data_IF_620399852066
#
_entry.id   IF_620399852066
#
_cell.length_a   1.000
_cell.length_b   1.000
_cell.length_c   1.000
_cell.angle_alpha   90.00
_cell.angle_beta   90.00
_cell.angle_gamma   90.00
#
_symmetry.space_group_name_H-M   'P 1'
#
loop_
_entity.id
_entity.type
_entity.pdbx_description
1 polymer ?
#
# COMPACT_ATOMS: atom_id res chain seq x y z
N UNK A 1 8.61 -3.79 10.24
CA UNK A 1 8.86 -3.58 8.80
C UNK A 1 8.56 -4.57 7.71
N UNK A 2 8.75 -5.81 8.21
CA UNK A 2 8.51 -7.34 7.51
C UNK A 2 7.68 -7.88 7.64
N UNK A 3 7.11 -7.88 8.91
CA UNK A 3 6.08 -8.83 9.60
C UNK A 3 4.80 -8.67 8.19
N UNK A 4 4.14 -7.14 8.29
CA UNK A 4 2.92 -6.94 7.83
C UNK A 4 3.15 -7.35 6.35
N UNK A 5 4.53 -6.94 5.57
CA UNK A 5 4.39 -7.14 4.08
C UNK A 5 4.71 -8.50 3.60
N UNK A 6 5.39 -9.36 4.85
CA UNK A 6 5.42 -10.81 4.53
C UNK A 6 4.17 -11.17 5.16
N UNK A 7 3.22 -11.26 5.85
CA UNK A 7 2.25 -11.90 5.60
C UNK A 7 1.21 -11.85 4.51
N UNK A 8 1.66 -11.13 3.58
CA UNK A 8 1.15 -10.39 3.05
C UNK A 8 1.66 -11.53 1.55
N UNK A 9 3.19 -11.42 1.51
CA UNK A 9 3.45 -12.27 0.68
C UNK A 9 2.93 -13.61 0.86
N UNK A 10 3.10 -14.35 2.22
CA UNK A 10 2.65 -15.70 2.33
C UNK A 10 1.50 -15.84 2.04
N UNK A 11 0.57 -14.78 1.86
CA UNK A 11 -0.94 -14.98 1.41
C UNK A 11 -0.94 -14.60 -0.46
N UNK A 12 0.18 -15.16 -0.82
CA UNK A 12 0.37 -15.11 -1.92
C UNK A 12 0.62 -13.40 -2.83
N UNK A 13 0.33 -12.70 -2.26
CA UNK A 13 0.84 -11.16 -2.79
C UNK A 13 2.16 -10.63 -3.06
N UNK A 14 2.20 -10.05 -4.22
CA UNK A 14 3.16 -10.23 -4.95
C UNK A 14 3.82 -8.18 -4.45
N UNK A 15 4.36 -7.50 -4.52
CA UNK A 15 5.28 -6.21 -3.99
C UNK A 15 5.58 -5.61 -5.21
N UNK A 16 4.64 -4.89 -5.49
CA UNK A 16 5.00 -3.91 -6.89
C UNK A 16 5.44 -2.74 -7.02
N UNK A 17 5.47 -1.87 -5.91
CA UNK A 17 5.68 -0.80 -5.63
C UNK A 17 5.60 -0.11 -4.37
N UNK A 18 6.36 0.84 -4.05
CA UNK A 18 6.40 1.77 -2.95
C UNK A 18 6.50 3.12 -3.24
N UNK A 19 5.68 3.89 -2.75
CA UNK A 19 5.35 5.31 -2.64
C UNK A 19 6.09 6.42 -1.20
N UNK A 20 6.38 6.88 -1.40
CA UNK A 20 6.61 7.97 -0.16
C UNK A 20 7.81 6.95 0.17
N UNK A 21 8.47 7.77 1.18
CA UNK A 21 10.01 7.06 1.97
C UNK A 21 9.29 6.36 2.89
N UNK A 22 9.82 5.17 3.15
CA UNK A 22 10.62 4.09 4.09
C UNK A 22 10.92 5.04 5.37
N UNK A 23 10.21 4.30 6.35
CA UNK A 23 10.60 5.36 7.93
C UNK A 23 10.58 4.16 8.89
N UNK A 24 10.72 4.24 9.97
CA UNK A 24 9.79 3.98 11.14
C UNK A 24 8.31 4.74 11.19
N UNK A 25 7.21 3.85 11.50
CA UNK A 25 6.22 3.86 11.53
C UNK A 25 5.05 3.58 12.85
N UNK A 26 4.14 3.95 13.14
CA UNK A 26 3.56 3.98 14.97
C UNK A 26 2.07 2.97 14.52
N UNK A 27 1.91 2.72 12.92
CA UNK A 27 1.12 2.14 12.88
C UNK A 27 0.50 1.76 11.05
N UNK A 28 -0.18 0.60 10.64
CA UNK A 28 -0.55 0.63 8.93
C UNK A 28 -1.52 0.55 8.98
N UNK A 29 -2.38 1.18 8.09
CA UNK A 29 -3.68 0.47 7.39
C UNK A 29 -3.72 -0.60 6.15
N UNK A 30 -4.81 -0.86 5.81
CA UNK A 30 -4.53 -2.03 4.56
C UNK A 30 -5.86 -1.56 3.87
N UNK A 31 -5.99 -1.31 2.57
CA UNK A 31 -7.22 -0.70 1.79
C UNK A 31 -6.92 -2.16 0.66
N UNK A 32 -8.09 -2.52 0.49
CA UNK A 32 -8.49 -3.93 -0.70
C UNK A 32 -9.83 -3.86 -0.85
N UNK A 33 -10.02 -4.48 -2.11
CA UNK A 33 -11.02 -4.61 -2.78
C UNK A 33 -11.04 -5.68 -3.98
N UNK A 34 -12.07 -6.98 -3.62
CA UNK A 34 -11.63 -7.57 -4.88
C UNK A 34 -12.86 -7.39 -6.11
N UNK A 35 -14.12 -6.62 -5.70
CA UNK A 35 -15.17 -6.04 -6.10
C UNK A 35 -15.05 -4.92 -7.37
N UNK A 36 -13.97 -3.86 -6.29
CA UNK A 36 -13.74 -2.59 -6.84
C UNK A 36 -13.06 -2.78 -8.05
N UNK A 37 -13.50 -1.52 -9.07
CA UNK A 37 -12.82 -0.90 -10.27
C UNK A 37 -11.12 -0.85 -9.94
N UNK A 38 -10.99 -0.18 -9.00
CA UNK A 38 -9.75 0.20 -8.86
C UNK A 38 -9.49 0.37 -7.38
N UNK A 39 -8.24 0.36 -7.14
CA UNK A 39 -7.62 0.99 -5.26
C UNK A 39 -6.71 1.83 -5.33
N UNK A 40 -7.07 2.87 -4.74
CA UNK A 40 -6.28 4.60 -4.33
C UNK A 40 -5.36 4.10 -3.45
N UNK A 41 -3.94 4.60 -4.09
CA UNK A 41 -2.85 4.35 -3.29
C UNK A 41 -3.13 5.96 -2.61
N UNK A 42 -2.52 5.95 -0.86
CA UNK A 42 -2.70 7.75 -1.05
C UNK A 42 -1.44 7.88 0.50
N UNK A 43 -0.80 8.46 0.07
CA UNK A 43 0.11 8.90 1.56
C UNK A 43 0.63 10.30 1.55
N UNK A 44 1.56 10.61 2.61
CA UNK A 44 1.58 12.07 2.34
C UNK A 44 3.65 12.17 2.68
N UNK A 45 3.86 13.43 1.96
CA UNK A 45 5.35 13.55 2.09
C UNK A 45 5.64 14.83 1.96
N UNK A 46 6.50 15.57 2.79
CA UNK A 46 6.60 16.46 3.62
C UNK A 46 5.15 17.41 3.42
N UNK A 47 4.26 16.79 4.37
CA UNK A 47 2.77 17.07 4.72
C UNK A 47 1.97 17.32 3.44
N UNK A 48 2.77 17.08 2.36
CA UNK A 48 1.87 17.14 1.02
C UNK A 48 1.25 15.72 0.92
N UNK A 49 -0.53 15.55 0.97
CA UNK A 49 -1.23 14.20 0.39
C UNK A 49 -1.10 13.99 -0.86
N UNK A 50 -0.25 12.54 -1.79
CA UNK A 50 -0.28 12.21 -3.05
C UNK A 50 -1.02 11.46 -3.06
N UNK A 51 -1.44 10.58 -4.13
CA UNK A 51 -2.49 9.43 -4.99
C UNK A 51 -2.02 9.06 -5.94
N UNK A 52 -2.24 7.64 -5.97
CA UNK A 52 -2.13 6.98 -7.20
C UNK A 52 -2.90 5.96 -7.28
N UNK A 53 -3.99 6.19 -8.46
CA UNK A 53 -4.89 5.08 -8.93
C UNK A 53 -4.00 3.88 -9.44
N UNK A 54 -4.80 2.61 -9.33
CA UNK A 54 -4.00 1.17 -9.32
C UNK A 54 -5.83 0.59 -10.23
N UNK A 55 -6.21 0.36 -11.43
CA UNK A 55 -6.67 -0.48 -12.23
C UNK A 55 -6.51 -1.35 -11.96
N UNK A 56 -8.11 -2.21 -11.60
CA UNK A 56 -8.01 -3.89 -11.25
C UNK A 56 -8.76 -5.03 -12.47
N UNK A 57 -7.91 -4.59 -13.56
CA UNK A 57 -8.67 -5.65 -14.73
C UNK A 57 -8.31 -6.48 -14.55
N UNK A 58 -6.56 -7.02 -14.87
CA UNK A 58 -6.20 -8.75 -14.46
C UNK A 58 -5.70 -8.53 -13.11
N UNK A 59 -5.73 -7.99 -12.22
CA UNK A 59 -4.91 -8.55 -11.16
C UNK A 59 -6.05 -7.28 -10.21
N UNK A 60 -5.90 -7.90 -8.84
CA UNK A 60 -6.11 -7.60 -7.70
C UNK A 60 -4.94 -6.74 -7.15
N UNK A 61 -5.39 -5.46 -6.45
CA UNK A 61 -4.13 -4.54 -5.85
C UNK A 61 -4.86 -4.17 -4.31
N UNK A 62 -3.90 -4.49 -3.52
CA UNK A 62 -3.58 -4.14 -2.02
C UNK A 62 -2.65 -2.87 -2.16
N UNK A 63 -3.24 -1.89 -1.24
CA UNK A 63 -2.34 -0.61 -0.62
C UNK A 63 -1.90 -0.59 0.68
N UNK A 64 -1.04 -1.11 1.35
CA UNK A 64 -0.44 -0.93 2.62
C UNK A 64 0.16 0.50 3.08
N UNK A 65 -0.41 1.09 3.69
CA UNK A 65 -0.48 2.90 4.25
C UNK A 65 0.16 2.15 5.28
N UNK A 66 1.17 3.23 5.57
CA UNK A 66 2.25 3.51 6.77
C UNK A 66 2.50 4.97 7.47
N UNK A 67 1.88 4.66 8.89
CA UNK A 67 1.74 6.48 9.04
C UNK A 67 3.31 6.60 10.18
N UNK A 68 3.83 7.74 10.11
CA UNK A 68 5.07 7.33 9.89
C UNK A 68 5.12 8.53 11.49
N UNK A 69 6.37 8.49 12.34
CA UNK A 69 6.14 9.46 13.51
C UNK A 69 6.20 11.00 13.36
N UNK A 70 6.65 10.58 12.08
CA UNK A 70 6.60 12.60 11.62
C UNK A 70 5.60 13.41 10.60
N UNK A 71 4.22 12.21 10.78
CA UNK A 71 2.95 13.15 10.11
C UNK A 71 3.29 12.94 8.74
N UNK A 72 4.69 12.06 8.22
CA UNK A 72 4.32 11.65 7.00
C UNK A 72 3.84 9.90 6.92
N UNK A 73 3.48 9.89 5.34
CA UNK A 73 3.39 8.13 5.38
C UNK A 73 4.14 7.67 3.89
N UNK A 74 4.00 6.54 4.01
CA UNK A 74 4.52 5.42 2.37
C UNK A 74 3.51 4.79 2.55
N UNK A 75 3.32 3.83 0.99
CA UNK A 75 2.14 3.34 0.77
C UNK A 75 2.93 2.21 -0.10
N UNK A 76 2.71 0.67 0.79
CA UNK A 76 3.70 -0.40 0.03
C UNK A 76 2.10 -1.02 -0.89
N UNK A 77 2.46 -0.95 -2.39
CA UNK A 77 1.19 -1.78 -3.24
C UNK A 77 1.83 -2.89 -3.54
N UNK A 78 0.37 -4.31 -3.28
CA UNK A 78 1.06 -5.33 -3.57
C UNK A 78 -0.28 -5.80 -4.78
N UNK A 79 0.01 -6.79 -5.83
CA UNK A 79 -0.78 -7.42 -6.54
C UNK A 79 -0.78 -8.83 -6.48
N UNK A 80 -2.04 -9.32 -6.61
CA UNK A 80 -2.18 -10.99 -6.50
C UNK A 80 -3.19 -10.78 -8.10
N UNK A 81 -2.74 -11.86 -8.79
CA UNK A 81 -3.79 -12.44 -10.00
C UNK A 81 -4.66 -13.02 -9.76
N UNK A 82 -6.28 -12.01 -10.25
CA UNK A 82 -7.56 -12.46 -10.13
C UNK A 82 -7.77 -14.42 -10.60
#
# INVERSE_FOLDING_TARGET
>A
MNEVVQEWKDKGWTQVRTHGTKKDFNRCGTLMSEKAQAVEASWVENGKRKTKLYTQDSHHYLALRFFCKDGDEFVIVMRKRK
#
